data_IF_216728748181
#
_entry.id   IF_216728748181
#
_cell.length_a   1.000
_cell.length_b   1.000
_cell.length_c   1.000
_cell.angle_alpha   90.00
_cell.angle_beta   90.00
_cell.angle_gamma   90.00
#
_symmetry.space_group_name_H-M   'P 1'
#
loop_
_entity.id
_entity.type
_entity.pdbx_description
1 polymer ?
#
# COMPACT_ATOMS: atom_id res chain seq x y z
N UNK A 1 20.39 -8.08 2.41
CA UNK A 1 19.64 -7.41 3.16
C UNK A 1 19.44 -6.23 2.38
N UNK A 2 20.62 -5.68 1.73
CA UNK A 2 20.29 -4.08 1.33
C UNK A 2 19.91 -4.40 -0.06
N UNK A 3 19.80 -5.34 -0.82
CA UNK A 3 19.50 -5.91 -2.24
C UNK A 3 18.01 -5.83 -2.88
N UNK A 4 16.91 -5.99 -1.38
CA UNK A 4 15.89 -6.29 -1.77
C UNK A 4 15.13 -4.94 -1.56
N UNK A 5 15.39 -4.15 -0.89
CA UNK A 5 15.46 -2.57 -0.48
C UNK A 5 15.23 -1.64 -1.78
N UNK A 6 16.62 -1.51 -2.30
CA UNK A 6 16.95 -1.10 -3.40
C UNK A 6 16.18 -1.36 -4.69
N UNK A 7 15.90 -3.29 -4.78
CA UNK A 7 15.17 -3.02 -5.90
C UNK A 7 13.76 -3.58 -5.54
N UNK A 8 13.38 -3.06 -4.61
CA UNK A 8 11.52 -2.64 -4.68
C UNK A 8 11.63 -1.37 -4.59
N UNK A 9 12.95 -0.04 -4.02
CA UNK A 9 12.67 1.10 -4.42
C UNK A 9 13.37 1.70 -5.75
N UNK A 10 13.48 0.88 -7.02
CA UNK A 10 13.70 1.16 -8.01
C UNK A 10 12.95 0.80 -8.92
N UNK A 11 12.35 -0.22 -8.72
CA UNK A 11 10.51 -0.57 -9.34
C UNK A 11 9.30 0.16 -8.96
N UNK A 12 9.38 0.56 -7.48
CA UNK A 12 8.32 1.70 -6.95
C UNK A 12 8.65 2.88 -7.34
N UNK A 13 9.74 3.44 -8.26
CA UNK A 13 10.34 4.49 -7.96
C UNK A 13 9.12 4.35 -9.78
N UNK A 14 9.91 3.53 -10.58
CA UNK A 14 9.60 3.76 -11.97
C UNK A 14 7.85 3.73 -11.67
N UNK A 15 7.36 2.73 -11.07
CA UNK A 15 5.95 2.69 -11.44
C UNK A 15 5.14 3.91 -11.06
N UNK A 16 5.58 4.40 -9.80
CA UNK A 16 5.12 5.73 -9.49
C UNK A 16 5.18 7.00 -10.80
N UNK A 17 6.35 6.85 -11.24
CA UNK A 17 6.55 7.70 -12.66
C UNK A 17 5.72 7.75 -13.58
N UNK A 18 4.86 6.49 -13.50
CA UNK A 18 4.28 6.00 -14.57
C UNK A 18 5.61 5.26 -15.96
N UNK A 19 7.00 4.98 -15.47
CA UNK A 19 7.40 4.14 -16.42
C UNK A 19 7.52 2.94 -16.38
N UNK A 20 6.69 1.97 -15.44
CA UNK A 20 6.09 1.04 -15.78
C UNK A 20 4.75 0.77 -15.25
N UNK A 21 3.94 -0.13 -15.74
CA UNK A 21 2.33 -0.42 -15.25
C UNK A 21 2.44 -0.20 -13.69
N UNK A 22 1.06 0.19 -13.30
CA UNK A 22 0.82 0.08 -11.97
C UNK A 22 0.43 -0.97 -11.66
N UNK A 23 -0.05 -2.60 -12.53
CA UNK A 23 0.15 -3.67 -12.47
C UNK A 23 1.82 -4.00 -11.80
N UNK A 24 2.61 -3.45 -11.94
CA UNK A 24 3.55 -3.56 -11.68
C UNK A 24 3.81 -4.45 -10.23
N UNK A 25 2.92 -3.15 -9.76
CA UNK A 25 3.19 -3.15 -8.07
C UNK A 25 2.43 -4.54 -7.27
N UNK A 26 2.08 -5.38 -7.98
CA UNK A 26 1.60 -6.81 -7.81
C UNK A 26 3.13 -8.13 -7.67
N UNK A 27 3.77 -7.92 -8.42
CA UNK A 27 4.60 -8.71 -8.46
C UNK A 27 6.21 -8.27 -7.14
N UNK A 28 6.05 -6.78 -7.09
CA UNK A 28 6.91 -5.92 -6.16
C UNK A 28 5.89 -6.79 -4.75
N UNK A 29 4.66 -6.56 -4.53
CA UNK A 29 4.11 -7.11 -3.29
C UNK A 29 4.32 -8.65 -2.68
N UNK A 30 4.02 -9.38 -3.76
CA UNK A 30 4.10 -10.45 -3.87
C UNK A 30 5.84 -11.24 -3.54
N UNK A 31 7.02 -10.62 -3.74
CA UNK A 31 8.34 -10.44 -3.56
C UNK A 31 8.71 -10.28 -2.45
N UNK A 32 8.10 -9.21 -1.90
CA UNK A 32 8.42 -8.53 -0.79
C UNK A 32 7.33 -9.22 0.64
N UNK A 33 6.00 -9.58 0.37
CA UNK A 33 5.21 -10.33 1.11
C UNK A 33 5.89 -11.29 2.58
N UNK A 34 7.10 -11.81 2.41
CA UNK A 34 7.32 -12.73 3.23
C UNK A 34 8.63 -11.94 3.80
N UNK A 35 8.60 -10.84 3.93
CA UNK A 35 9.75 -9.90 4.50
C UNK A 35 9.51 -9.46 5.19
N UNK A 36 10.76 -9.59 6.75
CA UNK A 36 10.75 -9.56 7.60
C UNK A 36 10.35 -7.88 8.23
N UNK A 37 10.58 -7.00 7.10
CA UNK A 37 10.80 -5.43 7.59
C UNK A 37 9.24 -4.91 6.60
N UNK A 38 8.30 -5.44 7.03
CA UNK A 38 7.26 -4.90 6.27
C UNK A 38 6.67 -3.60 6.53
N UNK A 39 7.10 -2.83 7.59
CA UNK A 39 6.31 -1.35 7.95
C UNK A 39 7.48 -0.40 6.69
N UNK A 40 8.71 -0.71 6.86
CA UNK A 40 9.77 -0.29 5.47
C UNK A 40 9.70 -0.27 4.31
N UNK A 41 8.70 -1.19 3.65
CA UNK A 41 8.46 -1.76 2.51
C UNK A 41 7.30 -1.12 2.26
N UNK A 42 5.89 -0.87 3.52
CA UNK A 42 4.88 -0.92 3.28
C UNK A 42 5.18 1.11 2.73
N UNK A 43 6.40 1.74 3.68
CA UNK A 43 6.46 3.41 3.96
C UNK A 43 6.81 3.53 2.48
N UNK A 44 8.16 2.20 1.69
CA UNK A 44 8.14 2.90 0.19
C UNK A 44 7.15 2.54 -0.80
N UNK A 45 6.23 1.94 -0.48
CA UNK A 45 4.94 1.33 -1.31
C UNK A 45 4.15 2.69 -1.36
N UNK A 46 4.00 3.29 -0.15
CA UNK A 46 3.07 4.88 0.42
C UNK A 46 3.77 5.50 -0.46
N UNK A 47 4.89 5.89 -0.74
CA UNK A 47 5.45 7.18 -1.16
C UNK A 47 5.21 7.07 -2.64
N UNK A 48 5.82 5.40 -3.27
CA UNK A 48 5.35 4.77 -4.57
C UNK A 48 3.91 5.21 -5.06
N UNK A 49 2.91 5.51 -4.01
CA UNK A 49 1.66 5.06 -4.64
C UNK A 49 1.08 6.29 -4.41
N UNK A 50 1.63 7.54 -3.28
CA UNK A 50 1.26 8.81 -3.59
C UNK A 50 2.03 9.57 -4.52
N UNK A 51 3.17 8.82 -5.12
CA UNK A 51 3.55 9.08 -6.11
C UNK A 51 2.92 9.42 -7.39
N UNK A 52 2.15 8.15 -7.80
CA UNK A 52 1.66 7.59 -8.70
C UNK A 52 0.18 8.29 -8.91
N UNK A 53 -0.12 9.09 -7.61
CA UNK A 53 -1.08 10.27 -7.54
C UNK A 53 -1.13 11.63 -8.52
N UNK A 54 0.10 11.78 -8.05
CA UNK A 54 0.42 13.33 -8.48
C UNK A 54 0.81 13.60 -9.69
N UNK A 55 1.80 12.39 -10.27
CA UNK A 55 2.30 12.40 -11.68
C UNK A 55 1.16 11.98 -12.69
N UNK A 56 1.06 13.43 -13.60
CA UNK A 56 0.50 12.91 -14.91
C UNK A 56 1.11 12.12 -15.73
N UNK A 57 0.86 10.65 -16.08
CA UNK A 57 1.04 9.56 -16.79
C UNK A 57 -0.02 8.83 -17.38
N UNK A 58 -0.33 8.10 -18.46
CA UNK A 58 -0.83 7.30 -18.72
C UNK A 58 -1.25 5.99 -18.14
N UNK A 59 -0.17 5.54 -17.31
CA UNK A 59 -0.03 4.31 -16.61
C UNK A 59 -0.58 4.71 -15.23
N UNK A 60 -0.75 6.16 -14.89
CA UNK A 60 -0.77 6.12 -13.22
C UNK A 60 -1.82 6.87 -13.03
N UNK A 61 -2.67 7.48 -14.09
CA UNK A 61 -4.31 8.07 -14.41
C UNK A 61 -5.22 7.05 -13.42
N UNK A 62 -6.40 7.87 -13.14
CA UNK A 62 -6.98 7.94 -11.93
C UNK A 62 -7.82 6.56 -12.09
N UNK A 63 -8.81 5.80 -13.18
CA UNK A 63 -9.02 4.88 -14.52
C UNK A 63 -8.01 3.54 -13.75
N UNK A 64 -6.55 3.98 -14.15
CA UNK A 64 -5.83 2.79 -13.85
C UNK A 64 -5.51 2.11 -12.51
N UNK A 65 -5.23 3.52 -11.49
CA UNK A 65 -5.54 3.45 -9.84
C UNK A 65 -6.57 2.78 -9.38
N UNK A 66 -8.07 3.07 -10.38
CA UNK A 66 -8.89 2.55 -9.49
C UNK A 66 -9.03 0.85 -10.17
N UNK A 67 -8.98 0.58 -11.35
CA UNK A 67 -9.37 -0.84 -11.87
C UNK A 67 -7.93 -1.47 -10.94
N UNK A 68 -6.85 -1.23 -10.50
CA UNK A 68 -5.70 -1.63 -9.40
C UNK A 68 -6.05 -2.23 -8.49
N UNK A 69 -7.08 -1.42 -7.82
CA UNK A 69 -7.55 -1.32 -6.49
C UNK A 69 -8.44 -2.10 -6.29
N UNK A 70 -9.26 -2.07 -6.99
CA UNK A 70 -10.40 -3.48 -7.60
C UNK A 70 -9.72 -4.60 -7.43
N UNK A 71 -8.79 -4.95 -8.44
CA UNK A 71 -8.34 -6.17 -8.71
C UNK A 71 -7.48 -6.64 -7.63
N UNK A 72 -6.95 -5.56 -6.66
CA UNK A 72 -6.20 -5.84 -5.60
C UNK A 72 -7.47 -6.55 -4.09
N UNK A 73 -8.28 -5.80 -4.27
CA UNK A 73 -9.13 -6.00 -3.41
C UNK A 73 -9.73 -7.72 -3.14
N UNK A 74 -10.13 -8.09 -5.02
CA UNK A 74 -10.43 -9.54 -5.40
C UNK A 74 -9.16 -9.98 -5.29
N UNK A 75 -8.10 -9.70 -5.00
CA UNK A 75 -6.79 -10.53 -5.10
C UNK A 75 -6.76 -11.08 -3.09
N UNK A 76 -6.97 -9.96 -2.49
CA UNK A 76 -7.39 -10.46 -0.95
C UNK A 76 -7.98 -11.16 -0.63
N UNK A 77 -9.33 -11.04 -1.11
CA UNK A 77 -10.45 -12.04 -1.06
C UNK A 77 -10.21 -13.43 -1.34
N UNK A 78 -9.84 -13.50 -2.36
CA UNK A 78 -9.60 -14.36 -3.00
C UNK A 78 -8.63 -15.91 -2.10
N UNK A 79 -7.26 -14.98 -1.49
CA UNK A 79 -6.80 -15.16 -0.63
C UNK A 79 -6.96 -15.46 0.96
N UNK A 80 -7.99 -14.56 0.95
CA UNK A 80 -9.21 -14.91 2.62
C UNK A 80 -9.44 -16.22 2.51
N UNK A 81 -10.66 -16.69 1.38
CA UNK A 81 -11.41 -17.50 1.25
C UNK A 81 -10.45 -19.06 0.58
N UNK A 82 -8.86 -19.06 0.07
CA UNK A 82 -8.25 -20.19 -0.12
C UNK A 82 -7.69 -20.61 1.25
N UNK A 83 -7.74 -20.18 2.25
CA UNK A 83 -6.82 -20.64 3.91
C UNK A 83 -7.05 -22.16 3.94
N UNK A 84 -6.33 -22.78 3.84
CA UNK A 84 -6.21 -24.17 4.12
C UNK A 84 -6.01 -24.72 6.08
N UNK A 85 -6.68 -25.27 6.61
CA UNK A 85 -6.58 -25.36 7.61
C UNK A 85 -5.32 -25.45 8.92
N UNK A 86 -4.47 -26.01 8.46
CA UNK A 86 -3.21 -26.61 9.34
C UNK A 86 -1.63 -25.98 9.32
N UNK A 87 -1.40 -25.11 8.39
CA UNK A 87 0.15 -24.04 8.73
C UNK A 87 -0.80 -22.96 8.28
N UNK A 88 -1.89 -21.57 9.33
CA UNK A 88 -2.10 -20.71 9.25
C UNK A 88 -1.53 -19.08 9.46
N UNK A 89 -0.23 -19.40 9.73
CA UNK A 89 0.47 -17.93 10.86
C UNK A 89 0.68 -17.09 9.55
N UNK A 90 1.68 -18.12 8.40
CA UNK A 90 2.07 -17.06 6.97
C UNK A 90 1.06 -16.66 6.26
N UNK A 91 -0.06 -17.14 6.51
CA UNK A 91 -1.34 -16.59 5.59
C UNK A 91 -2.07 -15.21 5.86
N UNK A 92 -2.13 -15.45 7.68
CA UNK A 92 -3.12 -14.58 8.08
C UNK A 92 -2.07 -12.94 8.16
N UNK A 93 -0.33 -13.40 8.80
CA UNK A 93 0.32 -12.17 8.20
C UNK A 93 0.62 -11.68 7.03
N UNK A 94 0.54 -12.62 6.13
CA UNK A 94 0.62 -12.34 4.60
C UNK A 94 -0.73 -10.95 4.72
N UNK A 95 -2.12 -11.55 4.84
CA UNK A 95 -3.52 -10.76 4.69
C UNK A 95 -3.33 -9.65 4.83
N UNK A 96 -2.90 -9.53 6.66
CA UNK A 96 -2.24 -8.48 7.17
C UNK A 96 -1.69 -7.33 6.51
N UNK A 97 -0.13 -7.52 5.65
CA UNK A 97 0.31 -6.81 5.40
C UNK A 97 -0.65 -6.55 3.92
N UNK A 98 -1.10 -7.40 3.34
CA UNK A 98 -1.78 -6.57 2.18
C UNK A 98 -3.05 -5.92 2.32
N UNK A 99 -3.73 -5.45 3.57
CA UNK A 99 -4.50 -5.01 4.10
C UNK A 99 -4.11 -3.47 4.44
N UNK A 100 -2.51 -3.54 5.04
CA UNK A 100 -1.57 -2.38 5.30
C UNK A 100 -1.23 -1.75 4.19
N UNK A 101 -1.44 -2.53 2.60
CA UNK A 101 -1.03 -1.99 1.56
C UNK A 101 -2.12 -0.85 1.15
N UNK A 102 -3.73 -1.69 0.82
CA UNK A 102 -4.74 -1.23 0.69
C UNK A 102 -5.19 -0.49 1.66
N UNK A 103 -4.54 -0.38 2.85
CA UNK A 103 -4.97 1.37 3.26
C UNK A 103 -3.95 2.89 3.09
N UNK A 104 -2.66 1.75 2.60
CA UNK A 104 -2.10 2.50 1.63
C UNK A 104 -2.23 3.81 0.80
N UNK A 105 -3.02 2.71 -0.33
CA UNK A 105 -3.15 3.04 -1.32
C UNK A 105 -4.72 4.32 -1.13
N UNK A 106 -5.82 3.58 -0.40
CA UNK A 106 -6.83 4.40 -0.23
C UNK A 106 -6.34 5.90 0.31
N UNK A 107 -5.32 5.86 1.29
CA UNK A 107 -4.82 7.18 2.14
C UNK A 107 -3.87 7.99 0.75
N UNK A 108 -3.16 7.10 0.02
CA UNK A 108 -2.50 8.34 -0.90
C UNK A 108 -3.52 8.68 -2.10
N UNK A 109 -4.71 7.58 -2.21
CA UNK A 109 -5.54 8.48 -3.50
C UNK A 109 -6.66 9.07 -3.00
N UNK A 110 -7.18 9.00 -1.81
CA UNK A 110 -8.33 9.69 -1.49
C UNK A 110 -8.18 11.36 -1.83
N UNK A 111 -7.13 11.94 -0.71
CA UNK A 111 -6.68 13.33 -1.16
C UNK A 111 -4.99 13.54 -1.00
N UNK A 112 -4.85 14.47 -1.39
CA UNK A 112 -3.19 15.16 -1.58
C UNK A 112 -3.00 15.58 0.38
N UNK A 113 -3.64 15.79 1.17
CA UNK A 113 -3.26 16.35 2.68
C UNK A 113 -3.13 15.62 3.46
N UNK A 114 -3.53 14.16 3.45
CA UNK A 114 -3.53 12.65 4.12
C UNK A 114 -1.72 12.51 3.97
N UNK A 115 -1.24 11.81 2.85
CA UNK A 115 -0.33 11.86 2.92
C UNK A 115 1.32 12.79 3.15
N UNK A 116 0.49 14.28 3.06
CA UNK A 116 1.65 15.34 2.89
C UNK A 116 1.27 15.28 4.99
N UNK A 117 0.73 15.03 5.71
CA UNK A 117 0.25 15.06 7.13
C UNK A 117 1.29 13.91 7.92
N UNK A 118 1.41 13.06 7.26
CA UNK A 118 1.89 11.42 7.27
C UNK A 118 4.09 12.17 7.03
N UNK A 119 3.68 13.08 6.01
CA UNK A 119 5.67 13.57 5.88
C UNK A 119 6.03 13.44 4.78
N UNK A 120 5.16 12.53 3.82
CA UNK A 120 5.59 12.47 2.51
C UNK A 120 5.82 13.58 2.03
N UNK A 121 7.01 13.82 0.69
CA UNK A 121 7.39 14.89 -0.13
C UNK A 121 6.56 14.18 -1.45
N UNK A 122 6.16 15.01 -2.26
CA UNK A 122 5.71 15.45 -3.29
C UNK A 122 7.06 15.39 -4.46
N UNK A 123 7.91 15.15 -3.91
CA UNK A 123 9.30 15.90 -4.66
C UNK A 123 10.85 13.98 -3.85
N UNK A 124 10.82 13.39 -5.12
CA UNK A 124 11.38 12.24 -5.08
C UNK A 124 13.26 12.85 -4.58
N UNK A 125 13.32 14.38 -4.98
CA UNK A 125 14.27 14.37 -4.58
C UNK A 125 15.49 14.25 -3.49
N UNK A 126 14.89 14.70 -2.92
CA UNK A 126 15.24 14.40 -1.18
C UNK A 126 15.89 12.67 -1.23
N UNK A 127 15.50 12.14 -1.73
CA UNK A 127 16.10 10.87 -1.91
C UNK A 127 17.03 10.59 -3.29
N UNK A 128 17.01 11.04 -4.11
CA UNK A 128 18.36 10.98 -5.16
C UNK A 128 19.77 11.88 -4.40
N UNK A 129 19.25 12.56 -3.55
CA UNK A 129 20.40 12.95 -2.81
C UNK A 129 21.09 12.19 -1.47
N UNK A 130 20.01 11.41 -1.23
CA UNK A 130 20.16 10.23 -0.52
C UNK A 130 21.09 9.06 -0.99
N UNK A 131 20.72 8.82 -2.45
CA UNK A 131 21.63 7.82 -2.92
C UNK A 131 22.36 8.39 -3.82
N UNK A 132 22.94 9.68 -4.10
CA UNK A 132 24.37 10.01 -4.66
C UNK A 132 25.19 10.60 -3.70
N UNK A 133 24.82 10.87 -2.23
CA UNK A 133 25.79 11.36 -1.26
C UNK A 133 26.15 9.47 -0.78
N UNK A 134 27.02 8.53 -1.22
CA UNK A 134 27.37 7.81 -1.14
C UNK A 134 28.41 7.64 0.12
N UNK A 135 28.80 8.79 1.10
CA UNK A 135 29.50 8.82 2.03
C UNK A 135 28.87 9.43 3.31
N UNK A 136 27.37 9.31 3.49
CA UNK A 136 27.06 9.67 4.76
C UNK A 136 26.61 8.34 5.12
N UNK A 137 26.77 7.84 6.44
CA UNK A 137 26.81 6.55 6.50
C UNK A 137 25.83 5.78 6.99
N UNK A 138 25.29 5.17 6.07
CA UNK A 138 24.16 3.44 6.11
C UNK A 138 22.92 4.54 7.06
N UNK A 139 22.22 5.80 6.89
CA UNK A 139 21.19 6.18 7.81
C UNK A 139 20.07 5.51 6.90
N UNK A 140 19.86 4.37 6.76
CA UNK A 140 18.57 3.84 7.42
C UNK A 140 17.49 4.59 6.72
N UNK A 141 16.99 5.33 5.83
CA UNK A 141 15.66 5.42 4.64
C UNK A 141 14.68 4.34 5.28
N UNK A 142 12.97 5.13 6.29
CA UNK A 142 12.41 4.27 6.02
C UNK A 142 12.13 3.14 7.63
N UNK A 143 13.50 3.59 8.08
CA UNK A 143 14.00 3.26 9.57
C UNK A 143 13.58 3.88 10.61
N UNK A 144 13.64 5.13 10.17
CA UNK A 144 13.16 6.30 11.25
C UNK A 144 11.89 6.19 11.97
N UNK A 145 11.95 6.56 13.44
CA UNK A 145 10.71 5.89 14.10
C UNK A 145 9.75 7.14 13.34
N UNK A 146 9.77 7.78 13.14
CA UNK A 146 9.06 8.62 11.99
C UNK A 146 8.22 7.83 10.80
N UNK A 147 9.10 7.05 10.31
CA UNK A 147 8.11 6.20 8.91
C UNK A 147 7.61 4.92 9.73
N UNK A 148 7.95 4.90 10.72
CA UNK A 148 6.97 3.65 11.56
C UNK A 148 5.79 4.48 11.86
N UNK A 149 5.85 5.94 12.47
CA UNK A 149 4.43 6.35 12.57
C UNK A 149 3.80 6.66 11.57
N UNK A 150 3.96 6.91 10.41
CA UNK A 150 3.57 7.57 9.46
C UNK A 150 2.53 6.18 8.80
N UNK A 151 3.21 4.84 8.42
CA UNK A 151 2.90 4.00 8.21
C UNK A 151 1.55 3.32 10.01
N UNK A 152 1.41 4.07 10.74
CA UNK A 152 0.74 3.31 11.65
C UNK A 152 -0.72 4.59 11.70
N UNK A 153 -0.10 5.40 11.61
CA UNK A 153 -1.27 6.74 11.41
C UNK A 153 -1.79 6.37 10.10
N UNK A 154 -1.50 5.57 8.58
CA UNK A 154 -1.69 5.17 7.81
C UNK A 154 -3.06 4.78 7.64
N UNK A 155 -3.07 3.52 8.94
CA UNK A 155 -4.35 2.16 9.59
C UNK A 155 -5.52 3.10 9.96
N UNK A 156 -5.14 4.39 10.77
CA UNK A 156 -5.65 5.02 11.56
C UNK A 156 -6.59 6.01 10.92
N UNK A 157 -5.95 6.56 9.94
CA UNK A 157 -6.64 7.34 8.36
C UNK A 157 -7.68 6.72 7.54
N UNK A 158 -7.47 5.13 7.66
CA UNK A 158 -8.50 4.47 7.12
C UNK A 158 -10.02 4.52 6.76
N UNK A 159 -10.41 4.40 7.73
CA UNK A 159 -12.40 4.45 7.70
C UNK A 159 -12.56 6.17 6.99
N UNK A 160 -11.89 7.35 7.25
CA UNK A 160 -12.05 8.82 6.68
C UNK A 160 -11.41 8.54 5.28
N UNK A 161 -10.12 8.16 4.95
CA UNK A 161 -10.14 7.71 3.27
C UNK A 161 -11.02 7.45 2.39
N UNK A 162 -11.44 5.97 3.21
CA UNK A 162 -12.72 5.22 2.42
C UNK A 162 -13.61 6.24 1.85
N UNK A 163 -13.72 7.35 2.67
CA UNK A 163 -15.42 8.14 2.90
C UNK A 163 -15.01 9.87 1.49
N UNK A 164 -13.76 9.91 1.84
CA UNK A 164 -12.90 10.95 1.35
C UNK A 164 -12.57 10.53 -0.33
N UNK A 165 -12.03 9.47 -0.61
CA UNK A 165 -12.20 8.90 -1.80
C UNK A 165 -13.19 8.26 -2.64
N UNK A 166 -14.17 7.83 -2.69
CA UNK A 166 -15.47 7.05 -2.62
C UNK A 166 -16.32 8.55 -3.00
N UNK A 167 -16.00 9.57 -2.71
CA UNK A 167 -17.01 10.97 -2.75
C UNK A 167 -16.49 11.56 -4.16
N UNK A 168 -15.40 10.80 -4.90
CA UNK A 168 -14.87 11.22 -6.03
C UNK A 168 -14.81 10.60 -6.93
N UNK A 169 -14.97 11.49 -8.61
CA UNK A 169 -15.24 10.27 -10.00
C UNK A 169 -14.42 10.11 -10.03
N UNK A 170 -13.80 8.72 -10.52
CA UNK A 170 -15.11 7.80 -11.15
C UNK A 170 -15.07 6.95 -9.73
N UNK A 171 -14.57 7.42 -8.64
CA UNK A 171 -14.83 6.06 -7.23
C UNK A 171 -15.62 5.92 -6.61
N UNK A 172 -16.96 6.77 -6.78
CA UNK A 172 -18.05 7.48 -6.41
C UNK A 172 -19.36 5.70 -7.53
N UNK A 173 -18.98 5.62 -7.76
CA UNK A 173 -19.44 4.21 -8.86
C UNK A 173 -18.93 3.29 -8.34
N UNK A 174 -17.68 2.46 -7.70
CA UNK A 174 -17.58 1.81 -6.90
C UNK A 174 -17.33 1.48 -5.43
N UNK A 175 -18.44 2.52 -4.99
CA UNK A 175 -19.07 2.39 -3.49
C UNK A 175 -19.64 1.35 -3.04
N UNK A 176 -20.47 0.40 -3.64
CA UNK A 176 -20.96 -0.55 -3.78
C UNK A 176 -19.87 -1.59 -3.18
N UNK A 177 -18.92 -1.59 -4.11
CA UNK A 177 -18.07 -2.83 -4.19
C UNK A 177 -17.08 -2.65 -3.31
N UNK A 178 -17.08 -1.49 -2.70
CA UNK A 178 -15.87 -1.60 -1.69
C UNK A 178 -16.94 -2.08 -0.07
N UNK A 179 -18.26 -1.54 -0.19
CA UNK A 179 -19.24 -2.10 0.81
C UNK A 179 -19.43 -3.43 0.61
N UNK A 180 -19.54 -4.07 -0.21
CA UNK A 180 -19.58 -5.32 -0.80
C UNK A 180 -18.06 -6.18 -0.34
N UNK A 181 -17.04 -5.87 -0.45
CA UNK A 181 -16.02 -6.11 -0.15
C UNK A 181 -15.22 -6.19 0.97
N UNK A 182 -15.36 -5.45 1.84
CA UNK A 182 -15.72 -5.12 3.15
C UNK A 182 -16.03 -6.30 4.42
N UNK A 183 -17.54 -6.46 3.96
CA UNK A 183 -18.59 -7.42 4.40
C UNK A 183 -17.84 -8.39 4.17
N UNK A 184 -17.87 -8.64 2.62
CA UNK A 184 -17.33 -10.40 2.49
C UNK A 184 -15.78 -10.80 2.85
N UNK A 185 -14.79 -9.48 3.57
CA UNK A 185 -13.69 -9.85 3.82
C UNK A 185 -13.84 -10.36 5.53
N UNK A 186 -15.27 -9.60 6.05
CA UNK A 186 -15.52 -9.82 7.42
C UNK A 186 -15.97 -10.90 7.43
N UNK A 187 -16.54 -11.46 6.85
CA UNK A 187 -17.40 -12.63 6.58
C UNK A 187 -16.31 -14.16 6.18
N UNK A 188 -15.07 -13.67 6.24
CA UNK A 188 -14.32 -15.09 5.55
C UNK A 188 -14.18 -15.46 6.73
N UNK A 189 -13.30 -17.18 6.20
CA UNK A 189 -12.69 -17.77 7.39
C UNK A 189 -12.46 -17.11 8.79
N UNK A 190 -12.86 -17.58 10.12
CA UNK A 190 -12.19 -17.17 11.21
C UNK A 190 -10.91 -17.31 11.42
N UNK A 191 -10.41 -18.11 10.20
CA UNK A 191 -8.57 -18.41 10.61
C UNK A 191 -7.73 -17.84 9.44
N UNK A 192 -8.51 -16.53 9.02
CA UNK A 192 -7.87 -15.86 7.84
C UNK A 192 -7.56 -14.00 8.42
N UNK A 193 -8.63 -14.09 9.06
CA UNK A 193 -7.98 -12.66 9.53
C UNK A 193 -7.35 -12.89 10.73
N UNK A 194 -6.37 -11.90 10.98
CA UNK A 194 -5.68 -11.22 12.48
C UNK A 194 -6.84 -10.37 13.60
N UNK A 195 -6.94 -10.32 14.51
CA UNK A 195 -7.64 -9.17 15.57
C UNK A 195 -7.41 -8.04 14.45
N UNK A 196 -6.32 -7.49 14.27
CA UNK A 196 -6.16 -6.43 14.01
C UNK A 196 -6.17 -5.87 12.84
N UNK A 197 -6.43 -7.27 11.81
CA UNK A 197 -7.16 -7.19 10.21
C UNK A 197 -8.35 -6.82 10.33
N UNK A 198 -9.29 -7.05 11.44
CA UNK A 198 -10.77 -7.49 11.75
C UNK A 198 -10.73 -5.54 12.10
N UNK A 199 -9.67 -5.18 13.02
CA UNK A 199 -10.09 -3.85 13.87
C UNK A 199 -10.03 -2.93 12.37
N UNK A 200 -9.24 -3.28 12.06
CA UNK A 200 -8.92 -2.25 10.40
C UNK A 200 -10.06 -2.04 9.61
N UNK A 201 -10.79 -3.33 9.41
CA UNK A 201 -11.54 -3.61 8.46
C UNK A 201 -13.05 -2.88 8.88
N UNK A 202 -13.49 -2.88 10.18
CA UNK A 202 -14.71 -2.19 11.25
C UNK A 202 -14.81 -0.60 10.91
#
# INVERSE_FOLDING_TARGET
>A
QSNVEKATFTEVYLISQGRLPLMKFNAVIDAVAGYHQREHILWMLLHGLYHARIVSHENTGVLKRMNWLLDFMGYIRNLAYKSTPLENTSLKECIDFLLWVFAACVVAWADHGGPLLLGLSADWSLWKHQTTLAELPDEHTGKHPTDKLAVQETLTLLPSSISVLLAKEPWKEQTQKFIDWLISMLESPKEALSESSVSLLQ
#
